data_IF_533071226873
#
_entry.id   IF_533071226873
#
_cell.length_a   1.000
_cell.length_b   1.000
_cell.length_c   1.000
_cell.angle_alpha   90.00
_cell.angle_beta   90.00
_cell.angle_gamma   90.00
#
_symmetry.space_group_name_H-M   'P 1'
#
loop_
_entity.id
_entity.type
_entity.pdbx_description
1 polymer ?
#
# COMPACT_ATOMS: atom_id res chain seq x y z
N UNK A 1 -0.20 -11.31 -9.88
CA UNK A 1 -0.41 -11.74 -8.56
C UNK A 1 -1.60 -10.37 -8.73
N UNK A 2 -2.76 -10.07 -9.11
CA UNK A 2 -3.68 -9.19 -8.82
C UNK A 2 -3.56 -8.93 -7.18
N UNK A 3 -3.58 -7.30 -6.89
CA UNK A 3 -3.24 -7.22 -5.93
C UNK A 3 -4.98 -7.23 -5.18
N UNK A 4 -5.61 -7.75 -4.49
CA UNK A 4 -7.38 -7.22 -4.17
C UNK A 4 -7.37 -6.78 -2.72
N UNK A 5 -7.83 -5.54 -2.67
CA UNK A 5 -8.23 -5.04 -1.27
C UNK A 5 -9.28 -5.65 -0.19
N UNK A 6 -8.67 -6.39 0.70
CA UNK A 6 -9.03 -7.42 1.67
C UNK A 6 -10.40 -7.04 2.29
N UNK A 7 -10.87 -5.31 2.41
CA UNK A 7 -12.19 -4.28 2.75
C UNK A 7 -13.25 -4.57 1.63
N UNK A 8 -12.84 -4.14 0.62
CA UNK A 8 -13.81 -4.39 -0.13
C UNK A 8 -13.76 -5.15 -1.64
N UNK A 9 -12.53 -5.91 -1.63
CA UNK A 9 -12.11 -6.53 -2.91
C UNK A 9 -11.93 -5.73 -4.48
N UNK A 10 -11.82 -4.20 -4.05
CA UNK A 10 -11.63 -3.26 -5.04
C UNK A 10 -10.12 -3.84 -5.42
N UNK A 11 -9.71 -3.25 -6.70
CA UNK A 11 -8.38 -3.57 -7.75
C UNK A 11 -7.99 -1.91 -7.95
N UNK A 12 -8.34 -1.03 -7.70
CA UNK A 12 -7.90 0.55 -7.71
C UNK A 12 -6.99 0.98 -6.36
N UNK A 13 -5.38 1.00 -7.21
CA UNK A 13 -4.91 1.03 -5.58
C UNK A 13 -4.05 2.95 -6.26
N UNK A 14 -3.78 3.39 -5.34
CA UNK A 14 -2.71 4.78 -5.65
C UNK A 14 -1.82 4.91 -4.40
N UNK A 15 -0.61 5.13 -5.11
CA UNK A 15 0.77 5.25 -3.83
C UNK A 15 0.39 6.77 -3.26
N UNK A 16 0.95 6.20 -1.68
CA UNK A 16 1.03 7.38 -1.26
C UNK A 16 1.60 7.38 -0.06
N UNK A 17 2.10 8.60 0.55
CA UNK A 17 3.54 8.80 1.47
C UNK A 17 2.25 8.83 3.12
N UNK A 18 2.82 8.51 3.95
CA UNK A 18 1.39 7.92 4.83
C UNK A 18 2.58 8.47 6.12
N UNK A 19 1.88 9.35 6.72
CA UNK A 19 2.27 9.97 7.98
C UNK A 19 1.85 9.05 9.30
N UNK A 20 2.40 8.48 10.14
CA UNK A 20 1.98 8.47 11.09
C UNK A 20 2.54 9.01 12.60
N UNK A 21 1.46 9.32 13.22
CA UNK A 21 2.33 9.77 14.53
C UNK A 21 2.20 8.98 15.88
N UNK A 22 3.17 8.87 16.47
CA UNK A 22 3.25 7.76 17.47
C UNK A 22 4.34 8.91 18.53
N UNK A 23 3.84 8.51 20.14
CA UNK A 23 4.48 9.04 20.88
C UNK A 23 5.19 10.34 20.66
N UNK A 24 4.73 11.09 19.70
CA UNK A 24 5.50 12.66 19.14
C UNK A 24 6.36 12.51 18.47
N UNK A 25 6.82 11.31 17.79
CA UNK A 25 6.99 10.84 16.26
C UNK A 25 6.86 10.66 15.47
N UNK A 26 6.85 11.59 14.37
CA UNK A 26 6.23 11.42 12.90
C UNK A 26 7.19 10.06 12.57
N UNK A 27 6.62 9.05 11.94
CA UNK A 27 7.37 8.45 10.75
C UNK A 27 6.24 8.60 9.63
N UNK A 28 7.34 8.80 8.67
CA UNK A 28 6.79 9.08 7.12
C UNK A 28 6.98 7.57 6.30
N UNK A 29 6.16 7.14 5.92
CA UNK A 29 6.53 5.57 4.82
C UNK A 29 5.65 5.74 3.69
N UNK A 30 6.29 4.97 3.00
CA UNK A 30 5.26 4.55 1.33
C UNK A 30 4.69 3.41 1.59
N UNK A 31 3.06 3.56 0.92
CA UNK A 31 1.85 3.13 1.43
C UNK A 31 1.18 2.57 -0.11
N UNK A 32 0.58 2.04 -0.30
CA UNK A 32 -0.56 2.01 -1.19
C UNK A 32 -2.04 1.93 -0.18
N UNK A 33 -2.62 2.97 -0.78
CA UNK A 33 -4.46 3.21 -0.62
C UNK A 33 -5.08 2.74 -1.85
N UNK A 34 -6.26 2.10 -1.22
CA UNK A 34 -7.19 1.39 -1.55
C UNK A 34 -8.08 2.47 -2.20
N UNK A 35 -8.75 2.73 -3.81
CA UNK A 35 -9.49 3.89 -3.73
C UNK A 35 -11.02 3.84 -3.24
N UNK A 36 -11.55 2.55 -3.21
CA UNK A 36 -12.75 2.04 -2.99
C UNK A 36 -13.13 2.34 -1.70
N UNK A 37 -12.05 1.63 -0.80
CA UNK A 37 -12.84 2.04 0.94
C UNK A 37 -11.98 2.60 1.43
N UNK A 38 -10.31 3.34 0.84
CA UNK A 38 -9.36 4.07 1.76
C UNK A 38 -8.50 3.31 2.23
N UNK A 39 -8.70 1.69 2.55
CA UNK A 39 -7.49 1.11 3.28
C UNK A 39 -6.32 1.54 2.62
N UNK A 40 -5.16 1.68 3.89
CA UNK A 40 -3.40 1.67 3.55
C UNK A 40 -3.15 0.88 3.85
N UNK A 41 -1.97 -0.11 3.11
CA UNK A 41 -1.19 -0.97 2.80
C UNK A 41 0.22 -0.36 2.96
N UNK A 42 1.25 -0.47 4.27
CA UNK A 42 2.30 0.00 4.06
C UNK A 42 3.03 -0.92 2.89
N UNK A 43 3.85 -0.53 2.08
CA UNK A 43 4.51 -1.23 0.95
C UNK A 43 6.01 -1.80 1.57
N UNK A 44 6.57 -1.28 2.54
CA UNK A 44 7.30 -2.24 3.28
C UNK A 44 7.07 -3.66 4.25
N UNK A 45 6.06 -3.90 3.91
CA UNK A 45 5.04 -4.76 4.63
C UNK A 45 4.64 -6.13 3.26
N UNK A 46 4.54 -5.27 2.79
CA UNK A 46 3.47 -5.91 1.49
C UNK A 46 5.41 -6.52 0.48
N UNK A 47 6.37 -5.80 0.28
CA UNK A 47 7.42 -6.45 -0.03
C UNK A 47 8.20 -7.37 0.30
N UNK A 48 8.15 -7.57 1.57
CA UNK A 48 8.77 -8.69 2.56
C UNK A 48 8.49 -10.18 1.86
N UNK A 49 7.21 -10.09 1.34
CA UNK A 49 7.43 -11.95 0.76
C UNK A 49 7.51 -11.65 -0.97
N UNK A 50 7.54 -10.64 -1.48
CA UNK A 50 7.15 -10.85 -2.55
C UNK A 50 8.79 -10.59 -3.60
N UNK A 51 9.14 -10.91 -4.86
CA UNK A 51 9.90 -11.21 -5.52
C UNK A 51 10.10 -9.58 -6.12
N UNK A 52 11.53 -8.99 -6.05
CA UNK A 52 11.36 -8.02 -6.13
C UNK A 52 11.56 -7.14 -7.11
N UNK A 53 10.47 -7.69 -8.09
CA UNK A 53 9.61 -7.41 -9.69
C UNK A 53 8.36 -7.11 -9.53
N UNK A 54 7.48 -7.62 -8.49
CA UNK A 54 6.18 -8.13 -8.33
C UNK A 54 5.26 -6.56 -8.34
N UNK A 55 5.79 -5.76 -7.05
CA UNK A 55 5.07 -4.28 -7.41
C UNK A 55 4.89 -3.91 -8.67
N UNK A 56 5.75 -3.67 -9.18
CA UNK A 56 5.80 -2.52 -10.76
C UNK A 56 4.67 -2.81 -11.37
N UNK A 57 4.15 -4.08 -11.10
CA UNK A 57 2.55 -4.15 -12.35
C UNK A 57 1.34 -3.49 -11.49
N UNK A 58 1.56 -3.13 -10.28
CA UNK A 58 0.62 -2.70 -9.29
C UNK A 58 0.13 -1.42 -9.70
N UNK A 59 1.11 -0.91 -9.83
CA UNK A 59 1.58 0.91 -10.29
C UNK A 59 1.78 1.53 -11.56
N UNK A 60 1.22 0.17 -12.70
CA UNK A 60 1.10 0.74 -14.21
C UNK A 60 0.00 0.99 -14.43
N UNK A 61 -0.97 0.70 -13.70
CA UNK A 61 -2.58 0.90 -13.72
C UNK A 61 -2.92 2.37 -14.22
#
# INVERSE_FOLDING_TARGET
MELTCEQCNGDKWKMVLHELRVMGQSIVYSAIKCDGCGMVYPLAELGKNQPKGSFAAVLKQ
#
